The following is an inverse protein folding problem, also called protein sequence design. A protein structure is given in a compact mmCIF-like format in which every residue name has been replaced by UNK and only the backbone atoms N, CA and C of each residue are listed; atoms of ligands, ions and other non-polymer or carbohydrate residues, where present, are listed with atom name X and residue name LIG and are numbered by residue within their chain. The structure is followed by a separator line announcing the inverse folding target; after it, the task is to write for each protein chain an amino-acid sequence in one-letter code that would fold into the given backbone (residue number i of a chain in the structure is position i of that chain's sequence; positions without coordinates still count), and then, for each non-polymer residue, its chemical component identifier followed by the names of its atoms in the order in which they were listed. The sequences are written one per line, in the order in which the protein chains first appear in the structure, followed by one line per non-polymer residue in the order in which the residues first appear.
data_IF_528981635441
#
_entry.id   IF_528981635441
#
_cell.length_a   1.000
_cell.length_b   1.000
_cell.length_c   1.000
_cell.angle_alpha   90.00
_cell.angle_beta   90.00
_cell.angle_gamma   90.00
#
_symmetry.space_group_name_H-M   'P 1'
#
loop_
_entity.id
_entity.type
_entity.pdbx_description
1 polymer ?
#
# COMPACT_ATOMS: atom_id res chain seq x y z
N UNK A 1 57.09 -28.67 -7.70
CA UNK A 1 56.26 -28.26 -7.03
C UNK A 1 56.63 -27.70 -5.69
N UNK A 2 56.81 -26.39 -5.27
CA UNK A 2 56.70 -26.51 -3.91
C UNK A 2 55.63 -26.77 -2.20
N UNK A 3 56.04 -27.38 -1.66
CA UNK A 3 54.86 -27.85 -0.58
C UNK A 3 53.78 -26.67 -0.29
N UNK A 4 54.82 -25.42 -0.60
CA UNK A 4 54.11 -24.07 -0.14
C UNK A 4 52.91 -23.95 -1.04
N UNK A 5 53.18 -24.19 -2.30
CA UNK A 5 51.76 -24.27 -3.56
C UNK A 5 50.89 -25.07 -2.76
N UNK A 6 50.86 -26.27 -3.05
CA UNK A 6 50.12 -26.87 -2.59
C UNK A 6 49.05 -26.60 -1.14
N UNK A 7 49.85 -26.17 -0.48
CA UNK A 7 48.74 -25.69 1.06
C UNK A 7 48.07 -24.25 0.74
N UNK A 8 48.94 -23.53 0.06
CA UNK A 8 48.17 -22.59 -0.39
C UNK A 8 46.70 -22.60 -1.73
N UNK A 9 46.93 -23.77 -2.35
CA UNK A 9 45.92 -24.36 -3.03
C UNK A 9 44.80 -24.99 -2.15
N UNK A 10 45.34 -25.06 -1.19
CA UNK A 10 43.98 -26.18 -0.69
C UNK A 10 43.41 -25.16 0.62
N UNK A 11 44.11 -23.98 0.81
CA UNK A 11 43.21 -23.34 1.77
C UNK A 11 42.54 -21.93 0.93
N UNK A 12 42.64 -21.75 -0.50
CA UNK A 12 42.03 -21.06 -1.66
C UNK A 12 40.53 -21.75 -1.56
N UNK A 13 40.72 -23.15 -1.96
CA UNK A 13 39.49 -24.59 -1.80
C UNK A 13 38.80 -24.47 -0.82
N UNK A 14 39.36 -24.16 0.54
CA UNK A 14 38.56 -24.30 1.29
C UNK A 14 37.62 -22.88 1.55
N UNK A 15 38.46 -21.54 1.37
CA UNK A 15 37.90 -20.53 1.46
C UNK A 15 36.96 -20.33 0.58
N UNK A 16 36.77 -20.34 -0.81
CA UNK A 16 35.92 -20.67 -1.62
C UNK A 16 34.83 -21.60 -2.03
N UNK A 17 35.19 -22.64 -1.12
CA UNK A 17 33.85 -23.81 -0.88
C UNK A 17 32.82 -22.70 0.21
N UNK A 18 33.61 -22.75 1.08
CA UNK A 18 33.20 -21.74 2.29
C UNK A 18 32.18 -20.68 1.95
N UNK A 19 32.98 -19.61 1.41
CA UNK A 19 32.34 -18.56 0.20
C UNK A 19 30.98 -18.44 -0.35
N UNK A 20 31.11 -19.90 -0.97
CA UNK A 20 30.41 -20.77 -1.71
C UNK A 20 28.92 -21.25 -0.63
N UNK A 21 29.39 -21.88 0.03
CA UNK A 21 28.44 -22.43 0.95
C UNK A 21 27.74 -21.38 1.71
N UNK A 22 28.46 -20.09 2.33
CA UNK A 22 27.39 -19.17 3.09
C UNK A 22 26.52 -17.89 2.12
N UNK A 23 27.09 -17.62 0.63
CA UNK A 23 26.53 -17.57 -0.35
C UNK A 23 25.14 -18.13 -0.74
N UNK A 24 25.32 -19.13 -0.93
CA UNK A 24 24.06 -20.30 -1.04
C UNK A 24 22.92 -20.42 0.12
N UNK A 25 23.50 -20.56 1.66
CA UNK A 25 22.97 -20.29 2.52
C UNK A 25 21.93 -19.41 3.15
N UNK A 26 22.92 -17.92 2.54
CA UNK A 26 22.24 -16.55 2.65
C UNK A 26 21.20 -16.19 1.84
N UNK A 27 21.39 -17.07 0.17
CA UNK A 27 20.78 -16.93 -0.75
C UNK A 27 19.19 -17.59 -0.52
N UNK A 28 19.40 -19.02 -0.05
CA UNK A 28 18.71 -19.71 0.39
C UNK A 28 17.55 -18.82 1.90
N UNK A 29 18.32 -18.73 2.63
CA UNK A 29 17.80 -17.72 4.05
C UNK A 29 16.72 -16.47 3.10
N UNK A 30 17.51 -16.02 2.95
CA UNK A 30 16.69 -14.55 1.68
C UNK A 30 15.87 -15.17 1.06
N UNK A 31 15.16 -17.01 0.47
CA UNK A 31 14.51 -17.06 0.20
C UNK A 31 13.17 -18.04 0.44
N UNK A 32 13.47 -18.01 1.66
CA UNK A 32 13.16 -18.82 2.77
C UNK A 32 12.45 -18.17 4.03
N UNK A 33 12.75 -16.65 4.19
CA UNK A 33 12.18 -15.63 4.72
C UNK A 33 10.70 -15.60 3.88
N UNK A 34 9.29 -16.05 4.39
CA UNK A 34 8.46 -15.60 3.42
C UNK A 34 8.58 -13.98 3.10
N UNK A 35 9.35 -13.90 2.13
CA UNK A 35 9.09 -12.25 1.63
C UNK A 35 7.99 -12.45 1.69
N UNK A 36 7.01 -11.49 2.74
CA UNK A 36 5.29 -11.33 2.31
C UNK A 36 5.20 -10.70 1.14
N UNK A 37 4.09 -11.27 0.48
CA UNK A 37 3.72 -10.68 -0.99
C UNK A 37 3.48 -8.93 -0.99
N UNK A 38 3.72 -8.64 -1.86
CA UNK A 38 3.67 -7.19 -2.10
C UNK A 38 2.47 -6.98 -3.30
N UNK A 39 1.82 -5.86 -3.12
CA UNK A 39 0.70 -5.63 -4.43
C UNK A 39 0.81 -4.34 -4.33
N UNK A 40 0.33 -3.71 -5.78
CA UNK A 40 0.35 -1.93 -6.21
C UNK A 40 -0.18 -1.80 -6.69
N UNK A 41 -0.94 -0.85 -6.62
CA UNK A 41 -1.69 -0.48 -7.53
C UNK A 41 -1.90 1.65 -7.57
N UNK A 42 -1.69 2.16 -9.21
CA UNK A 42 -1.18 2.99 -9.06
C UNK A 42 -2.01 3.74 -10.23
N UNK A 43 -2.59 5.11 -10.07
CA UNK A 43 -3.59 5.90 -10.96
C UNK A 43 -3.53 7.55 -10.66
N UNK A 44 -2.73 7.49 -12.09
CA UNK A 44 -2.54 9.25 -12.32
C UNK A 44 -3.62 10.39 -12.79
N UNK A 45 -4.81 9.50 -13.19
CA UNK A 45 -5.50 10.02 -13.46
C UNK A 45 -6.86 11.28 -12.61
N UNK A 46 -6.93 12.00 -13.22
CA UNK A 46 -7.83 12.89 -11.90
C UNK A 46 -9.03 11.82 -11.77
N UNK A 47 -9.57 11.58 -10.72
CA UNK A 47 -11.11 11.08 -10.10
C UNK A 47 -11.84 12.25 -9.30
N UNK A 48 -13.40 12.66 -9.94
CA UNK A 48 -13.93 13.28 -9.35
C UNK A 48 -15.24 12.38 -8.70
N UNK A 49 -15.29 12.49 -7.83
CA UNK A 49 -16.21 11.83 -6.55
C UNK A 49 -17.70 12.41 -6.94
N UNK A 50 -18.17 11.45 -7.79
CA UNK A 50 -20.51 11.85 -7.67
C UNK A 50 -21.03 10.69 -7.81
N UNK A 51 -22.15 11.04 -6.83
CA UNK A 51 -22.94 12.30 -6.56
C UNK A 51 -21.76 12.57 -4.78
N UNK A 52 -22.37 13.48 -4.34
CA UNK A 52 -22.05 14.36 -2.92
C UNK A 52 -22.53 13.06 -2.26
N UNK A 53 -21.78 12.64 -1.09
CA UNK A 53 -22.47 12.21 0.37
C UNK A 53 -22.70 10.71 -0.20
N UNK A 54 -22.04 10.07 -0.83
CA UNK A 54 -22.31 8.85 -1.84
C UNK A 54 -20.08 8.31 -1.71
N UNK A 55 -20.64 7.47 -0.92
CA UNK A 55 -19.32 6.46 -1.10
C UNK A 55 -18.99 5.89 -2.27
N UNK A 56 -17.45 6.35 -2.78
CA UNK A 56 -17.15 5.27 -4.06
C UNK A 56 -16.37 4.80 -4.33
N UNK A 57 -15.76 3.90 -4.66
CA UNK A 57 -14.57 3.18 -5.02
C UNK A 57 -13.53 3.76 -5.87
N UNK A 58 -12.72 3.65 -5.70
CA UNK A 58 -11.72 5.20 -6.65
C UNK A 58 -11.62 4.15 -7.61
N UNK A 59 -11.53 4.35 -8.85
CA UNK A 59 -11.75 3.31 -9.94
C UNK A 59 -10.45 2.85 -10.27
N UNK A 60 -9.99 2.00 -10.66
CA UNK A 60 -8.77 1.42 -11.06
C UNK A 60 -7.58 1.28 -9.68
N UNK A 61 -8.35 1.58 -8.36
CA UNK A 61 -6.88 1.60 -7.65
C UNK A 61 -7.56 0.43 -6.72
N UNK A 62 -7.88 -1.00 -7.41
CA UNK A 62 -8.15 -2.11 -6.62
C UNK A 62 -6.83 -3.07 -7.05
N UNK A 63 -7.09 -3.88 -5.94
CA UNK A 63 -5.85 -5.20 -5.52
C UNK A 63 -7.01 -6.36 -5.55
N UNK A 64 -6.95 -7.37 -6.15
CA UNK A 64 -7.54 -8.19 -5.72
C UNK A 64 -6.06 -9.24 -5.80
N UNK A 65 -5.99 -10.48 -4.47
CA UNK A 65 -5.21 -11.20 -3.98
C UNK A 65 -5.87 -12.55 -3.38
N UNK A 66 -5.09 -13.32 -3.28
CA UNK A 66 -5.45 -14.71 -2.63
C UNK A 66 -4.55 -15.45 -1.75
N UNK A 67 -4.55 -15.63 -0.57
CA UNK A 67 -3.90 -15.31 0.50
C UNK A 67 -4.15 -17.34 0.89
N UNK A 68 -3.41 -18.04 0.84
CA UNK A 68 -3.71 -19.62 1.12
C UNK A 68 -2.91 -20.13 2.48
N UNK A 69 -3.03 -18.72 3.05
CA UNK A 69 -2.45 -19.20 4.52
C UNK A 69 -2.78 -17.79 5.74
N UNK A 70 -3.02 -17.92 6.61
CA UNK A 70 -3.51 -17.15 7.54
C UNK A 70 -2.46 -16.10 7.64
N UNK A 71 -2.04 -14.73 7.18
CA UNK A 71 -1.55 -13.60 7.60
C UNK A 71 -1.93 -12.52 7.80
N UNK A 72 -1.00 -11.48 8.29
CA UNK A 72 -0.81 -10.37 8.68
C UNK A 72 -0.73 -9.40 7.46
N UNK A 73 -1.86 -8.38 6.96
CA UNK A 73 -1.70 -7.40 5.96
C UNK A 73 -1.37 -5.67 6.40
N UNK A 74 -0.42 -5.08 5.61
CA UNK A 74 -0.68 -3.42 5.84
C UNK A 74 -0.61 -2.99 4.90
N UNK A 75 -1.75 -2.20 4.81
CA UNK A 75 -2.79 -1.37 3.61
C UNK A 75 -1.88 -0.02 3.96
N UNK A 76 -1.36 0.47 2.86
CA UNK A 76 -1.03 1.97 2.69
C UNK A 76 -1.30 2.59 1.45
N UNK A 77 -2.26 3.86 1.75
CA UNK A 77 -3.39 4.65 0.55
C UNK A 77 -2.08 5.97 0.57
N UNK A 78 -2.41 6.20 -0.27
CA UNK A 78 -1.91 7.84 -0.83
C UNK A 78 -2.45 8.17 -1.95
N UNK A 79 -2.63 9.57 -1.64
CA UNK A 79 -3.48 10.39 -3.25
C UNK A 79 -2.81 12.13 -2.90
N UNK A 80 -2.85 12.70 -3.83
CA UNK A 80 -3.42 13.99 -3.83
C UNK A 80 -4.56 14.77 -3.96
N UNK A 81 -5.45 15.60 -2.88
CA UNK A 81 -6.54 15.98 -3.26
C UNK A 81 -6.58 17.19 -3.51
N UNK A 82 -7.51 17.62 -4.04
CA UNK A 82 -7.63 19.21 -3.99
C UNK A 82 -9.80 19.61 -4.33
N UNK A 83 -9.49 20.29 -2.30
CA UNK A 83 -10.35 20.07 -1.84
C UNK A 83 -11.40 21.81 -2.66
N UNK A 84 -12.79 22.18 -3.18
CA UNK A 84 -13.04 23.56 -3.45
C UNK A 84 -13.43 24.55 -1.65
N UNK A 85 -12.79 25.52 -1.53
CA UNK A 85 -13.48 25.61 -0.46
C UNK A 85 -14.56 26.89 -0.99
N UNK A 86 -15.41 26.53 -0.22
CA UNK A 86 -16.73 27.39 -0.81
C UNK A 86 -17.11 28.49 -0.09
N UNK A 87 -18.19 29.57 -0.18
CA UNK A 87 -18.28 30.45 0.99
C UNK A 87 -19.04 30.48 2.01
N UNK A 88 -18.56 30.25 3.51
CA UNK A 88 -19.03 30.21 4.30
C UNK A 88 -19.53 28.63 5.05
N UNK A 89 -19.49 27.47 3.76
CA UNK A 89 -19.50 25.95 4.51
C UNK A 89 -18.18 25.25 3.97
N UNK A 90 -18.37 24.02 4.90
CA UNK A 90 -17.34 23.33 4.70
C UNK A 90 -17.67 22.76 3.16
N UNK A 91 -16.16 21.96 3.13
CA UNK A 91 -16.15 20.91 1.91
C UNK A 91 -14.69 20.22 2.37
N UNK A 92 -15.36 18.76 2.07
CA UNK A 92 -14.73 17.46 2.73
C UNK A 92 -14.52 16.90 1.56
N UNK A 93 -13.48 15.83 2.06
CA UNK A 93 -12.96 14.51 1.28
C UNK A 93 -12.76 13.45 2.34
N UNK A 94 -13.40 12.75 2.32
CA UNK A 94 -13.57 11.41 3.55
C UNK A 94 -13.09 10.09 2.54
N UNK A 95 -12.19 9.42 2.65
CA UNK A 95 -11.22 8.54 2.61
C UNK A 95 -11.35 6.83 3.88
N UNK A 96 -11.46 5.69 3.25
CA UNK A 96 -12.04 4.54 3.83
C UNK A 96 -11.61 3.50 2.85
N UNK A 97 -10.75 2.82 3.71
CA UNK A 97 -10.49 1.10 3.23
C UNK A 97 -11.55 0.60 2.83
N UNK A 98 -12.00 -0.41 1.72
CA UNK A 98 -13.26 -1.33 1.33
C UNK A 98 -12.63 -2.79 1.45
N UNK A 99 -13.00 -3.86 2.10
CA UNK A 99 -13.02 -5.32 1.68
C UNK A 99 -13.84 -5.70 1.29
N UNK A 100 -13.78 -6.54 0.12
CA UNK A 100 -14.56 -7.37 -0.89
C UNK A 100 -16.25 -6.24 -1.13
N UNK A 101 -15.97 -5.16 -0.87
CA UNK A 101 -17.11 -4.59 -1.21
C UNK A 101 -17.56 -3.67 -0.15
N UNK A 102 -17.23 -4.19 1.03
CA UNK A 102 -17.53 -3.74 2.31
C UNK A 102 -16.54 -2.18 2.55
N UNK A 103 -17.08 -0.93 3.13
CA UNK A 103 -16.29 -0.62 3.88
C UNK A 103 -16.60 -0.79 5.13
N UNK A 104 -14.88 -0.85 5.92
CA UNK A 104 -14.29 -1.29 7.15
C UNK A 104 -14.60 0.22 7.95
N UNK A 105 -15.55 -0.01 9.05
CA UNK A 105 -15.57 0.92 9.68
C UNK A 105 -15.13 0.87 11.36
N UNK A 106 -14.64 -0.12 11.09
CA UNK A 106 -13.53 -0.14 12.43
C UNK A 106 -11.69 -0.10 12.17
N UNK A 107 -12.01 0.68 10.84
CA UNK A 107 -10.28 1.03 10.24
C UNK A 107 -10.63 2.71 10.14
N UNK A 108 -9.05 2.80 10.32
CA UNK A 108 -9.10 4.19 9.97
C UNK A 108 -9.56 4.94 8.96
N UNK A 109 -10.02 6.62 9.39
CA UNK A 109 -10.54 7.00 7.80
C UNK A 109 -9.48 8.42 7.87
N UNK A 110 -9.19 9.20 6.30
CA UNK A 110 -8.93 9.99 6.79
C UNK A 110 -9.99 11.18 6.24
N UNK A 111 -9.60 12.17 6.57
CA UNK A 111 -10.77 13.36 5.92
C UNK A 111 -9.50 14.83 5.96
N UNK A 112 -10.08 14.99 4.26
CA UNK A 112 -9.24 16.57 4.33
C UNK A 112 -10.24 17.21 3.69
N UNK A 113 -10.29 18.49 4.22
CA UNK A 113 -11.32 19.99 4.45
C UNK A 113 -10.93 21.08 4.30
N UNK A 114 -11.84 21.99 3.11
CA UNK A 114 -11.26 23.53 4.00
C UNK A 114 -12.85 24.36 4.10
N UNK A 115 -12.66 25.10 4.58
CA UNK A 115 -13.69 26.34 5.00
C UNK A 115 -12.96 27.53 4.67
N UNK A 116 -13.78 28.22 3.64
CA UNK A 116 -13.22 30.02 3.36
C UNK A 116 -14.20 30.68 3.17
N UNK A 117 -14.04 31.69 3.64
CA UNK A 117 -14.69 32.99 2.89
C UNK A 117 -14.52 33.39 1.39
N UNK A 118 -13.47 32.78 0.95
CA UNK A 118 -13.46 32.79 -0.64
C UNK A 118 -13.97 31.29 -1.16
N UNK A 119 -14.55 31.03 -2.92
CA UNK A 119 -14.02 30.28 -3.61
C UNK A 119 -12.57 30.08 -4.26
N UNK A 120 -12.34 29.19 -3.16
CA UNK A 120 -10.50 28.71 -3.74
C UNK A 120 -10.14 27.39 -2.98
N UNK A 121 -9.10 27.25 -4.08
CA UNK A 121 -8.70 24.98 -4.03
C UNK A 121 -7.35 25.03 -3.22
N UNK A 122 -8.11 24.18 -2.11
CA UNK A 122 -6.55 24.18 -1.57
C UNK A 122 -5.89 22.30 -1.57
N UNK A 123 -4.66 22.29 -1.30
CA UNK A 123 -4.54 21.58 -2.00
C UNK A 123 -3.81 20.51 -0.54
N UNK A 124 -3.77 19.03 -1.07
CA UNK A 124 -3.76 18.06 0.35
C UNK A 124 -2.59 16.97 -0.62
N UNK A 125 -1.77 16.67 0.36
CA UNK A 125 -1.60 14.88 -0.06
C UNK A 125 -2.23 14.48 1.21
N UNK A 126 -3.01 13.29 0.68
CA UNK A 126 -3.62 12.18 1.84
C UNK A 126 -2.91 10.46 2.22
N UNK A 127 -2.83 10.58 3.28
CA UNK A 127 -1.92 9.31 3.16
C UNK A 127 -2.96 8.34 4.51
N UNK A 128 -3.39 7.08 4.09
CA UNK A 128 -4.09 6.49 5.02
C UNK A 128 -3.40 4.65 5.36
N UNK A 129 -2.94 4.47 6.70
CA UNK A 129 -2.75 3.04 6.54
C UNK A 129 -3.23 2.48 8.14
N UNK A 130 -3.28 1.09 7.75
CA UNK A 130 -3.77 0.19 8.32
C UNK A 130 -3.15 -1.11 8.20
N UNK A 131 -2.84 -1.69 9.65
CA UNK A 131 -2.34 -3.05 9.86
C UNK A 131 -3.39 -4.20 10.26
N UNK A 132 -3.88 -4.84 9.51
CA UNK A 132 -4.69 -6.11 10.01
C UNK A 132 -3.40 -7.00 10.70
N UNK A 133 -3.78 -7.69 11.89
CA UNK A 133 -3.25 -8.47 12.82
C UNK A 133 -2.86 -10.47 11.69
N UNK A 134 -4.24 -10.62 11.69
CA UNK A 134 -4.56 -12.16 10.89
C UNK A 134 -5.68 -11.66 10.07
N UNK A 135 -5.41 -12.24 8.87
CA UNK A 135 -6.34 -12.41 8.18
C UNK A 135 -6.68 -13.58 7.54
N UNK A 136 -7.80 -14.23 7.39
CA UNK A 136 -8.11 -15.76 7.28
C UNK A 136 -7.84 -16.01 5.63
N UNK A 137 -7.27 -17.07 5.41
CA UNK A 137 -7.02 -17.63 3.82
C UNK A 137 -8.10 -17.34 2.74
N UNK A 138 -8.04 -16.78 1.87
CA UNK A 138 -9.24 -16.68 0.79
C UNK A 138 -8.67 -15.42 -0.31
N UNK A 139 -9.84 -15.16 -0.51
CA UNK A 139 -9.33 -14.20 -1.69
C UNK A 139 -10.35 -12.86 -1.61
N UNK A 140 -9.38 -12.13 -1.75
CA UNK A 140 -9.33 -10.34 -1.14
C UNK A 140 -9.26 -9.12 -2.13
N UNK A 141 -10.70 -8.36 -2.27
CA UNK A 141 -10.86 -7.54 -2.91
C UNK A 141 -10.38 -6.00 -2.36
N UNK A 142 -9.22 -5.32 -2.49
CA UNK A 142 -8.94 -4.21 -1.23
C UNK A 142 -8.86 -2.89 -2.18
N UNK A 143 -9.42 -2.00 -1.82
CA UNK A 143 -9.86 -0.99 -2.60
C UNK A 143 -9.67 0.29 -1.65
N UNK A 144 -9.81 1.20 -1.94
CA UNK A 144 -10.02 2.61 -1.26
C UNK A 144 -11.57 3.39 -1.64
N UNK A 145 -12.42 3.88 -0.60
CA UNK A 145 -14.00 4.53 -1.40
C UNK A 145 -13.81 5.91 -0.57
N UNK A 146 -14.05 7.16 -1.23
CA UNK A 146 -14.09 7.87 -1.23
C UNK A 146 -15.61 8.87 -1.59
N UNK A 147 -15.27 9.52 -0.47
CA UNK A 147 -16.86 10.34 -0.48
C UNK A 147 -16.86 11.86 -0.35
N UNK A 148 -17.25 12.77 -1.18
CA UNK A 148 -17.60 14.08 -1.05
C UNK A 148 -18.60 14.62 -0.70
N UNK A 149 -18.50 15.84 0.17
CA UNK A 149 -19.50 17.04 0.41
C UNK A 149 -19.65 17.98 -0.52
N UNK A 150 -19.17 18.24 -1.68
CA UNK A 150 -19.02 19.00 -2.98
C UNK A 150 -18.90 18.39 -3.97
N UNK A 151 -19.25 18.39 -5.04
CA UNK A 151 -18.86 18.79 -6.53
C UNK A 151 -17.95 19.48 -6.65
N UNK A 152 -17.11 18.88 -7.29
CA UNK A 152 -15.39 20.07 -7.67
C UNK A 152 -14.37 19.71 -6.92
N UNK A 153 -14.34 18.73 -6.03
CA UNK A 153 -13.54 18.07 -5.31
C UNK A 153 -13.03 16.75 -5.84
N UNK A 154 -11.75 16.90 -6.14
CA UNK A 154 -10.89 15.94 -6.61
C UNK A 154 -9.82 14.98 -6.04
N UNK A 155 -9.29 14.14 -6.46
CA UNK A 155 -8.01 13.16 -6.09
C UNK A 155 -7.43 13.31 -7.31
N UNK A 156 -5.96 12.80 -7.62
CA UNK A 156 -5.25 12.55 -8.77
C UNK A 156 -4.03 11.83 -7.88
N UNK A 157 -2.87 10.87 -8.58
CA UNK A 157 -2.12 10.29 -8.11
C UNK A 157 -2.21 9.47 -6.91
N UNK A 158 -2.95 8.58 -7.32
CA UNK A 158 -3.74 7.75 -6.28
C UNK A 158 -2.99 6.47 -6.81
N UNK A 159 -2.37 6.03 -5.40
CA UNK A 159 -1.67 4.52 -5.05
C UNK A 159 -2.12 3.76 -4.01
N UNK A 160 -2.35 2.03 -3.75
CA UNK A 160 -2.48 1.28 -2.78
C UNK A 160 -1.30 0.57 -2.64
N UNK A 161 -0.90 0.09 -1.28
CA UNK A 161 -0.21 -0.79 -1.20
C UNK A 161 -0.38 -1.56 -0.34
N UNK A 162 -0.53 -3.29 -0.19
CA UNK A 162 -0.48 -4.19 0.45
C UNK A 162 1.12 -4.83 0.38
N UNK A 163 1.38 -5.05 1.73
CA UNK A 163 1.82 -6.07 2.25
C UNK A 163 1.71 -7.18 3.24
N UNK A 164 1.52 -8.31 2.62
CA UNK A 164 1.64 -9.70 3.66
C UNK A 164 2.59 -9.76 4.53
N UNK A 165 2.83 -10.57 5.55
CA UNK A 165 3.53 -10.98 6.77
C UNK A 165 3.17 -12.25 7.34
N UNK A 166 3.95 -12.94 7.62
CA UNK A 166 3.34 -14.58 8.21
C UNK A 166 2.75 -14.01 9.56
N UNK A 167 1.73 -14.69 9.64
CA UNK A 167 1.65 -14.13 11.19
C UNK A 167 2.30 -14.87 12.21
#
# INVERSE_FOLDING_TARGET
MGKGAVVLGILGLIVGAGGLGFGVINWLNQHTIPSGAHWYSYRDLEFTPTPEFVYIAIPNISIVFELGTPMSLHLLFSCSARVLGDLGSFSDLFFYFMINDVRQLNMPWARVGSYKSNTTYEYYTVSLQHYIEVVDPGIYNITVAIMTERVGNFIRQSSLWIHSYTA
#
